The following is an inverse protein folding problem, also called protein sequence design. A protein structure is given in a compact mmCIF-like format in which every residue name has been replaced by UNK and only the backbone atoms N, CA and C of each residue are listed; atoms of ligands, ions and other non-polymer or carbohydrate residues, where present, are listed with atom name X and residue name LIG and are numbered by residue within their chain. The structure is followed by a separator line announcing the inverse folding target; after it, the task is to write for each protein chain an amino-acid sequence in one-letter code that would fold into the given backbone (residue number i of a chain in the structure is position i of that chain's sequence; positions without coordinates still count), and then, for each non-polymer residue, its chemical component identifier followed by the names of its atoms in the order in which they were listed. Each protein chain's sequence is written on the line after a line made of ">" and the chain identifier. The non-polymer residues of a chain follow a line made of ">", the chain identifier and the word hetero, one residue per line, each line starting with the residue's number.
data_IF_072837456793
#
_entry.id   IF_072837456793
#
_cell.length_a   1.000
_cell.length_b   1.000
_cell.length_c   1.000
_cell.angle_alpha   90.00
_cell.angle_beta   90.00
_cell.angle_gamma   90.00
#
_symmetry.space_group_name_H-M   'P 1'
#
loop_
_entity.id
_entity.type
_entity.pdbx_description
1 polymer ?
#
# COMPACT_ATOMS: atom_id res chain seq x y z
N UNK A 1 6.08 1.78 15.29
CA UNK A 1 5.24 1.84 15.86
C UNK A 1 4.95 0.36 15.88
N UNK A 2 4.59 0.00 17.38
CA UNK A 2 4.47 -2.02 17.59
C UNK A 2 2.90 -1.91 17.72
N UNK A 3 2.82 -2.86 16.59
CA UNK A 3 1.65 -3.57 16.29
C UNK A 3 1.59 -5.25 16.47
N UNK A 4 0.50 -5.32 17.08
CA UNK A 4 0.38 -6.93 17.20
C UNK A 4 -0.87 -7.41 16.21
N UNK A 5 -0.16 -9.00 15.87
CA UNK A 5 -1.67 -9.04 14.69
C UNK A 5 -1.71 -10.31 15.50
N UNK A 6 -2.87 -10.99 15.52
CA UNK A 6 -3.48 -12.17 15.51
C UNK A 6 -3.08 -13.04 14.16
N UNK A 7 -2.70 -14.12 14.25
CA UNK A 7 -2.67 -14.75 13.30
C UNK A 7 -3.00 -16.51 13.19
N UNK A 8 -3.92 -16.70 12.05
CA UNK A 8 -4.22 -18.59 12.16
C UNK A 8 -2.98 -19.32 12.39
N UNK A 9 -3.22 -20.05 12.89
CA UNK A 9 -1.72 -21.00 12.82
C UNK A 9 -1.32 -21.99 12.00
N UNK A 10 -1.79 -21.71 10.31
CA UNK A 10 -1.60 -21.96 9.40
C UNK A 10 -0.62 -21.32 8.62
N UNK A 11 -1.78 -19.93 8.57
CA UNK A 11 -0.50 -18.85 8.15
C UNK A 11 0.58 -18.11 8.86
N UNK A 12 0.78 -18.68 10.18
CA UNK A 12 1.97 -18.56 10.74
C UNK A 12 3.13 -19.58 10.34
N UNK A 13 2.79 -20.90 10.40
CA UNK A 13 3.65 -21.71 10.04
C UNK A 13 3.81 -21.50 8.16
N UNK A 14 3.36 -20.77 7.44
CA UNK A 14 3.56 -20.60 6.34
C UNK A 14 5.17 -19.40 6.46
N UNK A 15 4.30 -18.64 6.83
CA UNK A 15 4.99 -17.38 7.24
C UNK A 15 6.82 -17.73 8.17
N UNK A 16 6.67 -18.66 8.53
CA UNK A 16 7.82 -19.22 9.43
C UNK A 16 8.44 -19.97 8.38
N UNK A 17 8.11 -21.26 7.65
CA UNK A 17 8.29 -21.44 6.45
C UNK A 17 9.67 -20.35 5.67
N UNK A 18 8.80 -19.88 5.04
CA UNK A 18 9.54 -18.46 4.40
C UNK A 18 10.47 -17.66 4.89
N UNK A 19 10.27 -17.26 6.43
CA UNK A 19 10.92 -16.11 7.19
C UNK A 19 12.10 -17.37 7.16
N UNK A 20 12.43 -18.16 7.91
CA UNK A 20 13.70 -19.15 7.66
C UNK A 20 13.95 -19.95 6.25
N UNK A 21 13.45 -19.84 5.26
CA UNK A 21 14.25 -19.77 3.45
C UNK A 21 14.71 -18.63 3.62
N UNK A 22 14.47 -17.42 3.73
CA UNK A 22 14.82 -16.23 3.61
C UNK A 22 16.23 -15.74 4.57
N UNK A 23 15.98 -16.51 5.71
CA UNK A 23 16.89 -15.91 6.92
C UNK A 23 16.44 -14.67 6.96
N UNK A 24 15.42 -14.47 7.29
CA UNK A 24 14.72 -13.17 7.82
C UNK A 24 13.42 -13.54 8.95
N UNK A 25 13.25 -12.51 9.35
CA UNK A 25 11.65 -13.03 10.96
C UNK A 25 11.12 -12.80 10.11
N UNK A 26 9.77 -13.17 10.85
CA UNK A 26 8.37 -13.45 10.77
C UNK A 26 7.61 -12.10 10.35
N UNK A 27 8.72 -11.42 11.26
CA UNK A 27 7.84 -9.69 11.28
C UNK A 27 8.44 -8.72 9.89
N UNK A 28 9.38 -9.19 9.22
CA UNK A 28 9.50 -8.66 8.34
C UNK A 28 9.38 -9.34 7.29
N UNK A 29 8.64 -10.37 6.89
CA UNK A 29 7.87 -11.19 5.97
C UNK A 29 6.20 -10.63 6.12
N UNK A 30 5.70 -10.96 7.09
CA UNK A 30 4.14 -10.15 7.38
C UNK A 30 4.43 -8.90 6.97
N UNK A 31 5.41 -7.70 7.36
CA UNK A 31 5.47 -6.16 7.00
C UNK A 31 5.44 -5.92 5.83
N UNK A 32 6.71 -6.97 5.03
CA UNK A 32 6.53 -7.00 3.55
C UNK A 32 5.32 -7.00 2.66
N UNK A 33 4.95 -8.13 3.19
CA UNK A 33 3.12 -8.54 2.13
C UNK A 33 2.54 -8.02 2.56
N UNK A 34 2.35 -6.63 3.33
CA UNK A 34 0.95 -5.81 4.15
C UNK A 34 1.43 -4.74 3.18
N UNK A 35 2.55 -4.28 2.88
CA UNK A 35 3.03 -3.12 2.28
C UNK A 35 3.06 -3.52 0.70
N UNK A 36 3.59 -4.63 0.32
CA UNK A 36 2.74 -4.98 -0.88
C UNK A 36 1.36 -5.18 -1.85
N UNK A 37 0.71 -5.58 -0.44
CA UNK A 37 -0.98 -5.33 -0.99
C UNK A 37 -1.33 -3.93 -0.82
N UNK A 38 -0.64 -3.53 0.27
CA UNK A 38 -1.19 -1.91 0.02
C UNK A 38 -0.78 -1.14 -1.05
N UNK A 39 0.27 -1.15 -1.78
CA UNK A 39 1.16 -0.64 -2.90
C UNK A 39 0.36 -0.94 -4.10
N UNK A 40 -0.39 -2.35 -4.11
CA UNK A 40 -0.72 -2.49 -5.03
C UNK A 40 -2.59 -2.21 -5.43
N UNK A 41 -3.50 -1.77 -4.52
CA UNK A 41 -4.24 -1.50 -4.15
C UNK A 41 -4.43 0.23 -5.54
N UNK A 42 -4.88 -0.06 -6.69
CA UNK A 42 -5.11 0.72 -7.94
C UNK A 42 -5.86 2.02 -6.94
N UNK A 43 -4.90 3.24 -8.11
CA UNK A 43 -5.33 4.73 -7.66
C UNK A 43 -6.59 4.70 -8.23
N UNK A 44 -8.10 4.58 -8.18
CA UNK A 44 -9.84 5.04 -8.61
C UNK A 44 -9.74 6.36 -8.17
N UNK A 45 -10.03 6.71 -9.64
CA UNK A 45 -10.62 8.34 -9.62
C UNK A 45 -12.65 8.06 -8.95
N UNK A 46 -12.51 8.43 -8.32
CA UNK A 46 -14.03 8.22 -7.58
C UNK A 46 -15.03 9.36 -8.26
N UNK A 47 -14.35 10.61 -8.19
CA UNK A 47 -15.21 11.95 -9.04
C UNK A 47 -14.31 12.72 -9.22
N UNK A 48 -14.83 13.53 -10.42
CA UNK A 48 -14.33 14.26 -11.05
C UNK A 48 -15.87 15.67 -10.89
N UNK A 49 -14.89 16.76 -10.62
CA UNK A 49 -15.57 17.82 -9.90
C UNK A 49 -15.12 19.38 -10.81
N UNK A 50 -15.75 20.35 -11.08
CA UNK A 50 -15.19 21.88 -11.10
C UNK A 50 -14.82 22.34 -10.27
N UNK A 51 -13.66 22.90 -10.00
CA UNK A 51 -13.40 23.17 -8.64
C UNK A 51 -14.21 25.09 -9.03
N UNK A 52 -14.31 25.73 -7.48
CA UNK A 52 -14.32 26.79 -7.66
C UNK A 52 -13.94 28.29 -8.57
N UNK A 53 -12.57 27.77 -8.73
CA UNK A 53 -11.76 28.58 -9.30
C UNK A 53 -11.43 28.23 -11.02
N UNK A 54 -12.12 27.21 -11.34
CA UNK A 54 -12.39 26.38 -12.74
C UNK A 54 -11.11 25.02 -13.01
N UNK A 55 -10.98 24.90 -12.31
CA UNK A 55 -9.57 23.41 -11.83
C UNK A 55 -10.39 22.34 -11.51
N UNK A 56 -10.05 21.36 -12.11
CA UNK A 56 -10.65 19.99 -12.14
C UNK A 56 -10.33 19.76 -10.35
N UNK A 57 -11.53 19.18 -9.40
CA UNK A 57 -10.46 18.62 -8.21
C UNK A 57 -11.24 17.37 -8.80
N UNK A 58 -10.30 16.35 -8.31
CA UNK A 58 -10.32 14.82 -8.56
C UNK A 58 -10.25 14.35 -6.99
N UNK A 59 -10.97 13.11 -6.81
CA UNK A 59 -11.32 12.28 -5.86
C UNK A 59 -10.93 11.36 -5.70
N UNK A 60 -10.13 10.91 -5.14
CA UNK A 60 -9.08 9.19 -4.83
C UNK A 60 -9.42 8.45 -4.05
N UNK A 61 -9.83 7.31 -4.20
CA UNK A 61 -10.38 6.18 -3.38
C UNK A 61 -9.12 5.87 -2.28
N UNK A 62 -7.74 6.21 -2.30
CA UNK A 62 -6.67 6.57 -1.43
C UNK A 62 -5.89 8.21 -1.50
N UNK A 63 -5.35 8.16 -0.25
CA UNK A 63 -4.64 9.49 -0.17
C UNK A 63 -3.49 9.26 -1.47
N UNK A 64 -2.57 10.32 -1.42
CA UNK A 64 -1.34 10.03 -2.69
C UNK A 64 -0.36 10.87 -2.11
N UNK A 65 0.54 10.53 -1.90
CA UNK A 65 1.91 11.31 -1.71
C UNK A 65 2.67 12.46 -2.44
N UNK A 66 3.06 13.30 -2.16
CA UNK A 66 3.90 14.46 -3.36
C UNK A 66 4.88 13.62 -3.81
N UNK A 67 5.41 12.69 -3.95
CA UNK A 67 6.22 11.34 -4.67
C UNK A 67 5.72 11.09 -5.65
N UNK A 68 4.34 10.54 -5.62
CA UNK A 68 3.53 9.91 -6.79
C UNK A 68 2.96 10.71 -7.72
N UNK A 69 2.27 12.10 -6.86
CA UNK A 69 2.36 13.02 -8.11
C UNK A 69 3.36 13.34 -8.76
N UNK A 70 4.65 13.95 -8.52
CA UNK A 70 5.85 13.89 -9.04
C UNK A 70 6.34 13.34 -10.56
N UNK A 71 6.37 11.72 -10.11
CA UNK A 71 6.20 10.63 -10.99
C UNK A 71 5.23 10.96 -12.07
N UNK A 72 4.24 11.15 -11.71
CA UNK A 72 2.65 11.10 -12.97
C UNK A 72 2.95 12.57 -14.12
N UNK A 73 4.24 13.61 -13.07
CA UNK A 73 4.16 14.82 -13.99
C UNK A 73 5.74 14.83 -15.06
N UNK A 74 6.32 13.68 -14.27
CA UNK A 74 7.69 13.94 -15.04
C UNK A 74 7.34 12.76 -16.44
N UNK A 75 6.00 11.58 -16.52
CA UNK A 75 5.93 11.17 -17.37
C UNK A 75 4.42 11.76 -18.77
N UNK A 76 4.54 13.10 -18.69
CA UNK A 76 3.75 13.67 -19.63
C UNK A 76 4.68 14.81 -20.31
#
# INVERSE_FOLDING_TARGET
>A
MLTTVDLEPEAYRIAQAIATQQSRTVGEILSEAVVSQFRSVPVVIEKLEAGPDGFPLLFLNRPITSEEVATLIEEE
#
